data_IF_479187994813
#
_entry.id   IF_479187994813
#
_cell.length_a   1.000
_cell.length_b   1.000
_cell.length_c   1.000
_cell.angle_alpha   90.00
_cell.angle_beta   90.00
_cell.angle_gamma   90.00
#
_symmetry.space_group_name_H-M   'P 1'
#
loop_
_entity.id
_entity.type
_entity.pdbx_description
1 polymer ?
#
# COMPACT_ATOMS: atom_id res chain seq x y z
N UNK A 1 24.18 -6.44 22.75
CA UNK A 1 24.43 -6.51 21.18
C UNK A 1 23.15 -6.75 20.55
N UNK A 2 22.08 -5.96 20.30
CA UNK A 2 20.79 -6.30 21.07
C UNK A 2 20.05 -4.95 19.88
N UNK A 3 19.95 -3.65 20.26
CA UNK A 3 19.43 -2.76 19.28
C UNK A 3 20.02 -2.50 17.90
N UNK A 4 20.87 -2.94 17.36
CA UNK A 4 21.64 -3.05 15.95
C UNK A 4 21.15 -3.95 15.10
N UNK A 5 20.76 -5.34 15.72
CA UNK A 5 20.06 -6.03 15.09
C UNK A 5 18.88 -6.31 14.80
N UNK A 6 17.91 -5.75 15.76
CA UNK A 6 16.60 -5.36 15.99
C UNK A 6 16.66 -4.29 14.82
N UNK A 7 17.16 -3.09 14.61
CA UNK A 7 16.89 -1.82 13.53
C UNK A 7 17.01 -2.85 11.95
N UNK A 8 18.25 -3.40 12.05
CA UNK A 8 18.43 -4.39 10.30
C UNK A 8 17.27 -5.15 10.47
N UNK A 9 16.88 -6.01 11.13
CA UNK A 9 15.38 -6.88 10.73
C UNK A 9 14.40 -5.90 10.33
N UNK A 10 14.34 -4.91 10.97
CA UNK A 10 13.16 -4.26 10.67
C UNK A 10 13.31 -3.77 9.54
N UNK A 11 14.03 -3.00 9.04
CA UNK A 11 14.92 -2.40 7.69
C UNK A 11 14.72 -3.80 6.60
N UNK A 12 15.08 -4.48 6.73
CA UNK A 12 14.90 -5.72 5.50
C UNK A 12 13.49 -6.25 5.63
N UNK A 13 12.81 -6.04 6.62
CA UNK A 13 11.33 -6.06 6.20
C UNK A 13 9.83 -5.30 5.58
N UNK A 14 11.06 -4.37 5.80
CA UNK A 14 10.37 -3.02 5.17
C UNK A 14 10.50 -2.89 3.79
N UNK A 15 11.69 -2.96 3.28
CA UNK A 15 12.37 -2.81 2.28
C UNK A 15 11.52 -4.16 1.44
N UNK A 16 11.28 -5.53 1.98
CA UNK A 16 10.55 -6.84 1.68
C UNK A 16 8.95 -5.81 1.00
N UNK A 17 8.54 -5.55 2.00
CA UNK A 17 7.25 -4.96 1.70
C UNK A 17 6.60 -3.81 0.79
N UNK A 18 7.89 -2.70 0.77
CA UNK A 18 7.76 -2.29 -0.49
C UNK A 18 8.21 -2.59 -1.72
N UNK A 19 9.25 -3.70 -1.75
CA UNK A 19 9.75 -4.13 -3.05
C UNK A 19 8.07 -5.45 -3.73
N UNK A 20 7.72 -5.47 -2.66
CA UNK A 20 6.31 -6.35 -3.14
C UNK A 20 5.46 -5.68 -3.56
N UNK A 21 4.84 -4.51 -2.52
CA UNK A 21 3.78 -3.72 -2.66
C UNK A 21 4.12 -2.96 -4.47
N UNK A 22 5.35 -2.96 -4.53
CA UNK A 22 5.53 -2.42 -5.87
C UNK A 22 5.39 -3.34 -7.26
N UNK A 23 6.06 -4.73 -6.88
CA UNK A 23 5.36 -5.93 -7.79
C UNK A 23 4.49 -6.21 -8.14
N UNK A 24 3.38 -6.40 -7.08
CA UNK A 24 2.25 -6.80 -7.26
C UNK A 24 0.93 -5.75 -7.02
N UNK A 25 1.18 -4.78 -6.90
CA UNK A 25 0.25 -3.77 -6.78
C UNK A 25 0.25 -2.62 -7.99
N UNK A 26 -1.04 -2.30 -8.54
CA UNK A 26 -0.80 -1.60 -9.77
C UNK A 26 -1.08 0.07 -9.53
N UNK A 27 -1.35 0.49 -8.14
CA UNK A 27 -1.02 1.44 -7.47
C UNK A 27 0.64 2.05 -7.32
N UNK A 28 0.84 1.47 -6.08
CA UNK A 28 2.16 1.46 -5.45
C UNK A 28 3.52 1.95 -5.99
N UNK A 29 3.73 1.34 -7.46
CA UNK A 29 4.85 1.26 -8.27
C UNK A 29 4.58 2.79 -8.72
N UNK A 30 3.32 3.49 -8.97
CA UNK A 30 3.41 5.24 -9.70
C UNK A 30 3.67 6.11 -8.05
N UNK A 31 3.10 5.78 -7.03
CA UNK A 31 3.71 6.07 -5.88
C UNK A 31 4.94 6.58 -5.31
N UNK A 32 5.61 5.31 -5.54
CA UNK A 32 7.12 5.04 -5.08
C UNK A 32 8.05 5.25 -6.10
N UNK A 33 7.83 5.86 -7.41
CA UNK A 33 8.30 6.42 -8.78
C UNK A 33 9.49 6.92 -8.14
N UNK A 34 9.50 7.80 -7.28
CA UNK A 34 10.75 8.94 -7.13
C UNK A 34 11.31 8.19 -5.79
N UNK A 35 11.16 7.23 -5.34
CA UNK A 35 11.53 6.46 -4.38
C UNK A 35 12.84 5.34 -5.00
N UNK A 36 14.41 5.93 -4.14
CA UNK A 36 14.99 4.86 -4.36
C UNK A 36 15.07 4.01 -3.09
N UNK A 37 14.88 2.81 -3.78
CA UNK A 37 14.86 1.23 -3.17
C UNK A 37 16.30 0.49 -2.08
N UNK A 38 17.03 1.70 -2.36
CA UNK A 38 18.58 1.39 -1.92
C UNK A 38 18.45 2.17 -0.55
N UNK A 39 19.04 1.10 0.13
CA UNK A 39 19.37 1.06 1.93
C UNK A 39 18.14 1.43 2.59
N UNK A 40 17.31 1.33 2.90
CA UNK A 40 16.28 1.93 3.83
C UNK A 40 15.92 3.14 3.57
N UNK A 41 15.97 3.99 2.77
CA UNK A 41 15.48 5.20 2.87
C UNK A 41 14.11 5.36 2.94
N UNK A 42 13.45 5.57 4.11
CA UNK A 42 12.25 6.17 4.68
C UNK A 42 11.66 7.29 4.30
N UNK A 43 12.03 7.90 3.26
CA UNK A 43 11.43 8.98 2.28
C UNK A 43 10.87 8.61 1.76
N UNK A 44 9.55 7.60 2.22
CA UNK A 44 8.66 7.49 1.26
C UNK A 44 7.33 8.62 1.21
N UNK A 45 6.42 8.73 0.17
CA UNK A 45 5.17 9.68 0.25
C UNK A 45 4.25 8.89 1.24
N UNK A 46 3.91 10.25 2.10
CA UNK A 46 2.42 9.59 2.80
C UNK A 46 1.46 9.20 1.69
N UNK A 47 0.37 7.97 1.39
CA UNK A 47 -0.19 7.94 0.93
C UNK A 47 -1.49 8.88 0.98
N UNK A 48 -2.16 9.38 0.02
CA UNK A 48 -2.65 10.39 0.19
C UNK A 48 -4.08 9.18 0.12
N UNK A 49 -5.18 9.34 1.00
CA UNK A 49 -6.31 8.66 1.31
C UNK A 49 -7.47 9.05 0.17
N UNK A 50 -7.27 9.93 -0.63
CA UNK A 50 -8.52 10.16 -1.40
C UNK A 50 -8.11 9.21 -2.63
N UNK A 51 -6.64 9.30 -3.35
CA UNK A 51 -6.10 8.65 -4.15
C UNK A 51 -6.13 7.21 -3.90
N UNK A 52 -5.99 6.70 -2.59
CA UNK A 52 -6.04 5.50 -2.36
C UNK A 52 -7.61 5.14 -2.55
N UNK A 53 -8.67 5.50 -1.68
CA UNK A 53 -9.86 5.28 -2.09
C UNK A 53 -10.47 4.91 -3.38
N UNK A 54 -9.83 5.71 -4.08
CA UNK A 54 -10.04 6.21 -5.93
C UNK A 54 -9.58 4.81 -6.42
N UNK A 55 -8.04 4.12 -5.86
CA UNK A 55 -8.06 3.15 -6.54
C UNK A 55 -8.17 2.12 -5.87
N UNK A 56 -8.75 2.07 -4.65
CA UNK A 56 -9.23 0.54 -3.73
C UNK A 56 -11.01 0.49 -4.08
N UNK A 57 -11.21 0.64 -5.43
CA UNK A 57 -12.49 0.03 -6.24
C UNK A 57 -12.88 -1.06 -5.85
N UNK A 58 -14.25 -1.65 -5.45
CA UNK A 58 -14.96 -2.75 -5.71
C UNK A 58 -14.52 -4.23 -6.69
N UNK A 59 -14.31 -3.83 -7.87
CA UNK A 59 -13.72 -4.23 -8.62
C UNK A 59 -12.52 -3.81 -9.62
N UNK A 60 -11.69 -4.44 -9.46
CA UNK A 60 -10.29 -3.88 -10.25
C UNK A 60 -9.44 -3.55 -9.02
N UNK A 61 -9.49 -3.11 -7.93
CA UNK A 61 -8.70 -2.67 -7.22
C UNK A 61 -7.21 -2.69 -7.42
N UNK A 62 -6.98 -1.16 -7.83
CA UNK A 62 -5.46 -1.13 -8.35
C UNK A 62 -4.32 -1.08 -6.81
N UNK A 63 -5.07 -1.50 -5.58
CA UNK A 63 -4.15 -1.16 -4.31
C UNK A 63 -3.74 -2.25 -4.31
N UNK A 64 -4.39 -3.54 -4.88
CA UNK A 64 -4.71 -4.90 -4.38
C UNK A 64 -3.35 -5.79 -5.06
N UNK A 65 -2.47 -6.50 -3.96
CA UNK A 65 -1.30 -7.53 -4.75
C UNK A 65 -2.03 -8.60 -5.00
N UNK A 66 -2.68 -8.85 -5.46
CA UNK A 66 -3.06 -9.70 -6.03
C UNK A 66 -4.41 -10.42 -6.03
N UNK A 67 -5.20 -11.22 -6.98
CA UNK A 67 -6.43 -11.51 -7.39
C UNK A 67 -6.99 -11.91 -6.48
N UNK A 68 -8.52 -11.21 -5.57
CA UNK A 68 -9.68 -12.11 -4.99
C UNK A 68 -10.20 -13.10 -5.31
N UNK A 69 -9.96 -14.14 -4.97
CA UNK A 69 -10.36 -15.46 -5.14
C UNK A 69 -11.20 -16.42 -4.60
N UNK A 70 -11.74 -15.74 -3.18
CA UNK A 70 -12.33 -16.12 -1.61
C UNK A 70 -11.65 -14.92 -0.29
N UNK A 71 -12.32 -14.75 0.62
CA UNK A 71 -12.30 -13.65 1.57
C UNK A 71 -13.22 -12.84 2.05
N UNK A 72 -12.95 -11.93 3.05
CA UNK A 72 -13.94 -10.82 3.82
C UNK A 72 -13.47 -9.94 3.10
N UNK A 73 -14.47 -8.67 2.94
CA UNK A 73 -14.46 -7.70 2.35
C UNK A 73 -14.62 -6.67 3.85
N UNK A 74 -13.21 -6.49 4.58
CA UNK A 74 -13.77 -5.16 5.41
C UNK A 74 -13.43 -3.70 4.86
N UNK A 75 -15.00 -3.29 5.30
CA UNK A 75 -14.98 -1.54 5.60
C UNK A 75 -14.90 -0.85 6.33
N UNK A 76 -14.04 0.10 6.68
CA UNK A 76 -13.97 0.62 7.79
C UNK A 76 -15.81 1.89 7.54
N UNK A 77 -15.98 1.67 8.64
CA UNK A 77 -16.97 2.16 8.57
C UNK A 77 -17.33 3.85 8.82
N UNK A 78 -16.32 4.91 8.38
CA UNK A 78 -16.30 6.31 8.93
C UNK A 78 -16.31 7.44 7.61
N UNK A 79 -17.15 8.16 7.84
CA UNK A 79 -17.72 8.97 5.99
C UNK A 79 -16.21 9.90 5.96
N UNK A 80 -15.65 9.30 4.43
CA UNK A 80 -14.91 10.40 3.44
C UNK A 80 -16.64 10.53 2.48
N UNK A 81 -17.06 11.26 2.35
CA UNK A 81 -18.11 10.99 1.19
C UNK A 81 -18.08 11.01 -0.08
N UNK A 82 -18.15 9.84 -0.53
CA UNK A 82 -19.01 9.43 -1.75
C UNK A 82 -19.73 8.34 -1.66
N UNK A 83 -20.82 7.68 -1.07
CA UNK A 83 -21.57 6.81 -1.02
C UNK A 83 -22.94 7.91 -2.17
N UNK A 84 -22.55 8.01 -2.87
CA UNK A 84 -24.20 8.12 -4.06
C UNK A 84 -23.91 6.96 -5.52
N UNK A 85 -24.13 5.75 -5.15
CA UNK A 85 -24.89 5.20 -5.89
C UNK A 85 -25.79 6.33 -6.23
N UNK A 86 -26.47 6.17 -7.67
CA UNK A 86 -27.26 7.12 -8.43
C UNK A 86 -27.34 6.07 -9.43
N UNK A 87 -28.78 5.09 -9.40
CA UNK A 87 -29.14 4.38 -10.64
C UNK A 87 -28.66 3.53 -11.88
#
# INVERSE_FOLDING_TARGET
MTVTQTITAELDAFNEYVNFAKKYSLFYPELYKTVSTSDGDLNIPVTDHAKYWVGNEYLNSKVMTGTHIDGIVLRTGGICSNLLFSS
#
